data_IF_124008969746
#
_entry.id   IF_124008969746
#
_cell.length_a   1.000
_cell.length_b   1.000
_cell.length_c   1.000
_cell.angle_alpha   90.00
_cell.angle_beta   90.00
_cell.angle_gamma   90.00
#
_symmetry.space_group_name_H-M   'P 1'
#
loop_
_entity.id
_entity.type
_entity.pdbx_description
1 polymer ?
#
# COMPACT_ATOMS: atom_id res chain seq x y z
N UNK A 1 -8.99 -7.26 -7.83
CA UNK A 1 -7.83 -7.85 -7.01
C UNK A 1 -7.35 -8.56 -7.43
N UNK A 2 -5.85 -8.97 -6.93
CA UNK A 2 -4.71 -9.84 -7.70
C UNK A 2 -4.07 -11.30 -6.40
N UNK A 3 -4.53 -12.25 -6.72
CA UNK A 3 -4.76 -13.21 -6.18
C UNK A 3 -3.52 -13.74 -5.90
N UNK A 4 -2.83 -14.48 -5.13
CA UNK A 4 -1.28 -14.92 -4.71
C UNK A 4 -0.77 -15.61 -5.98
N UNK A 5 -1.72 -16.26 -6.46
CA UNK A 5 -1.20 -16.75 -7.66
C UNK A 5 -1.04 -15.81 -8.99
N UNK A 6 -1.62 -15.14 -9.51
CA UNK A 6 -1.38 -14.01 -9.96
C UNK A 6 0.37 -13.73 -9.92
N UNK A 7 0.36 -13.02 -8.58
CA UNK A 7 1.27 -12.82 -8.07
C UNK A 7 2.69 -13.31 -8.24
N UNK A 8 2.61 -14.63 -8.09
CA UNK A 8 3.43 -15.83 -8.03
C UNK A 8 3.69 -16.12 -9.51
N UNK A 9 2.84 -15.49 -10.38
CA UNK A 9 2.66 -15.97 -12.41
C UNK A 9 3.64 -16.07 -12.67
N UNK A 10 4.10 -17.32 -13.38
CA UNK A 10 5.66 -17.34 -14.18
C UNK A 10 5.19 -15.97 -15.21
N UNK A 11 4.42 -15.41 -15.74
CA UNK A 11 4.46 -14.24 -16.21
C UNK A 11 4.52 -13.31 -15.97
N UNK A 12 4.44 -13.07 -14.54
CA UNK A 12 4.95 -12.36 -13.71
C UNK A 12 6.00 -11.44 -13.74
N UNK A 13 6.25 -10.15 -14.47
CA UNK A 13 8.03 -9.44 -14.45
C UNK A 13 8.19 -9.03 -12.84
N UNK A 14 9.11 -9.78 -12.92
CA UNK A 14 9.91 -8.45 -11.56
C UNK A 14 10.55 -7.55 -12.15
N UNK A 15 10.17 -6.00 -11.57
CA UNK A 15 10.80 -4.89 -11.58
C UNK A 15 11.42 -5.07 -10.45
N UNK A 16 11.27 -5.11 -9.36
CA UNK A 16 12.93 -5.12 -8.63
C UNK A 16 12.28 -5.73 -7.24
N UNK A 17 13.62 -6.54 -7.20
CA UNK A 17 14.04 -7.46 -5.74
C UNK A 17 14.52 -7.05 -4.43
N UNK A 18 15.23 -5.83 -4.87
CA UNK A 18 16.13 -5.24 -3.82
C UNK A 18 17.22 -5.77 -2.98
N UNK A 19 18.14 -6.63 -4.19
CA UNK A 19 19.17 -7.30 -4.21
C UNK A 19 20.05 -6.49 -4.20
N UNK A 20 20.26 -4.99 -4.39
CA UNK A 20 21.43 -4.28 -4.15
C UNK A 20 21.11 -3.10 -4.32
N UNK A 21 21.21 -2.36 -2.77
CA UNK A 21 21.01 -1.05 -2.61
C UNK A 21 22.15 0.31 -3.82
N UNK A 22 22.73 -0.02 -4.12
CA UNK A 22 23.95 0.13 -4.81
C UNK A 22 23.01 1.36 -5.91
N UNK A 23 21.95 0.19 -6.50
CA UNK A 23 21.28 1.00 -7.24
C UNK A 23 20.44 1.93 -7.06
N UNK A 24 20.34 2.80 -6.15
CA UNK A 24 19.42 3.51 -5.74
C UNK A 24 20.61 5.01 -5.31
N UNK A 25 21.73 4.61 -5.67
CA UNK A 25 22.78 5.58 -5.58
C UNK A 25 22.61 6.69 -6.77
N UNK A 26 23.15 7.77 -6.79
CA UNK A 26 23.13 8.98 -7.56
C UNK A 26 24.18 8.69 -8.48
N UNK A 27 24.63 8.58 -9.96
CA UNK A 27 25.67 8.49 -10.77
C UNK A 27 25.45 9.14 -12.04
N UNK A 28 26.23 9.37 -12.53
CA UNK A 28 26.67 9.60 -14.01
C UNK A 28 25.26 8.74 -14.62
N UNK A 29 24.82 7.28 -14.70
CA UNK A 29 24.11 7.09 -14.94
C UNK A 29 22.74 6.84 -14.66
N UNK A 30 22.25 6.94 -13.48
CA UNK A 30 21.18 7.19 -12.37
C UNK A 30 21.40 8.45 -12.13
N UNK A 31 20.70 9.49 -12.47
CA UNK A 31 20.59 10.69 -12.49
C UNK A 31 18.98 11.41 -11.94
N UNK A 32 18.24 10.47 -11.08
CA UNK A 32 16.88 10.27 -10.51
C UNK A 32 16.30 11.42 -9.79
N UNK A 33 17.33 12.08 -9.40
CA UNK A 33 17.35 13.70 -9.08
C UNK A 33 16.47 14.86 -9.71
N UNK A 34 16.67 14.50 -10.76
CA UNK A 34 16.46 15.15 -12.03
C UNK A 34 14.58 15.57 -11.73
N UNK A 35 13.95 13.79 -11.05
CA UNK A 35 12.62 13.89 -11.32
C UNK A 35 12.36 14.02 -10.09
N UNK A 36 12.74 14.37 -8.76
CA UNK A 36 12.61 14.39 -7.38
C UNK A 36 12.48 16.55 -7.90
N UNK A 37 10.80 16.91 -7.48
CA UNK A 37 10.97 17.49 -7.48
C UNK A 37 9.94 18.66 -6.33
N UNK A 38 10.71 19.85 -5.59
CA UNK A 38 9.52 20.14 -4.25
C UNK A 38 10.33 21.17 -3.82
N UNK A 39 9.86 22.23 -3.30
CA UNK A 39 10.06 23.61 -2.87
C UNK A 39 11.28 23.14 -1.47
N UNK A 40 12.48 23.80 -1.45
CA UNK A 40 13.47 24.03 -0.42
C UNK A 40 14.20 22.35 -0.71
N UNK A 41 14.53 22.28 -1.91
CA UNK A 41 15.16 20.68 -2.00
C UNK A 41 16.60 20.87 -1.76
N UNK A 42 17.65 19.99 -1.28
CA UNK A 42 18.47 19.61 -0.70
C UNK A 42 19.24 18.41 -1.52
N UNK A 43 20.08 18.53 -2.08
CA UNK A 43 20.60 17.26 -2.26
C UNK A 43 22.08 16.51 -0.73
N UNK A 44 20.95 15.56 -0.56
CA UNK A 44 22.26 14.49 0.49
C UNK A 44 23.09 13.47 -0.39
N UNK A 45 23.47 12.81 0.62
CA UNK A 45 24.46 11.64 -0.10
C UNK A 45 23.80 10.79 -0.42
N UNK A 46 22.04 10.59 0.32
CA UNK A 46 21.51 9.48 0.05
C UNK A 46 20.55 10.23 -1.20
N UNK A 47 20.14 11.17 -1.45
CA UNK A 47 19.56 11.86 -2.58
C UNK A 47 19.26 12.92 -2.46
N UNK A 48 17.65 13.36 -3.18
CA UNK A 48 17.00 14.81 -2.78
C UNK A 48 16.29 15.09 -1.60
N UNK A 49 16.05 15.75 -0.88
CA UNK A 49 15.50 15.83 0.02
C UNK A 49 14.51 17.37 0.94
N UNK A 50 13.75 17.80 1.16
CA UNK A 50 13.35 19.04 2.07
C UNK A 50 14.50 19.35 2.47
N UNK A 51 14.33 20.86 2.65
CA UNK A 51 15.58 21.39 4.11
C UNK A 51 14.79 20.95 5.33
N UNK A 52 15.62 20.32 5.93
CA UNK A 52 15.73 19.76 7.75
C UNK A 52 15.08 18.08 7.42
N UNK A 53 14.71 17.43 6.34
CA UNK A 53 14.47 16.04 6.29
C UNK A 53 16.06 15.64 5.97
N UNK A 54 15.90 14.49 6.79
CA UNK A 54 17.55 13.19 6.39
C UNK A 54 16.99 12.12 6.01
N UNK A 55 17.43 11.08 5.06
CA UNK A 55 17.01 9.99 5.14
C UNK A 55 18.10 9.07 4.75
N UNK A 56 17.48 7.71 4.61
CA UNK A 56 18.41 7.06 4.37
C UNK A 56 17.81 5.27 4.26
N UNK A 57 18.73 4.64 3.60
CA UNK A 57 17.90 3.34 2.51
C UNK A 57 19.04 2.13 2.95
N UNK A 58 18.44 0.99 3.25
CA UNK A 58 19.96 -0.38 3.10
C UNK A 58 19.13 -1.28 2.83
N UNK A 59 19.86 -2.52 2.28
CA UNK A 59 19.29 -3.89 2.67
C UNK A 59 19.34 -4.50 3.74
N UNK A 60 18.46 -5.20 4.32
CA UNK A 60 17.89 -5.83 5.21
C UNK A 60 17.72 -7.21 4.99
N UNK A 61 18.39 -8.08 5.44
CA UNK A 61 17.83 -9.90 5.75
C UNK A 61 17.25 -10.05 6.99
N UNK A 62 16.71 -8.95 7.16
CA UNK A 62 15.82 -9.45 8.12
C UNK A 62 14.47 -9.16 8.02
N UNK A 63 13.27 -10.14 8.96
CA UNK A 63 11.95 -9.68 8.18
C UNK A 63 11.28 -9.39 7.03
N UNK A 64 12.10 -10.10 6.06
CA UNK A 64 11.74 -10.16 4.43
C UNK A 64 10.81 -10.96 4.21
N UNK A 65 10.03 -10.33 3.19
CA UNK A 65 8.26 -11.09 2.97
C UNK A 65 8.91 -11.96 1.89
N UNK A 66 9.81 -11.61 0.36
CA UNK A 66 10.36 -12.48 -0.11
C UNK A 66 11.30 -12.32 -0.97
N UNK A 67 11.74 -13.53 -0.75
CA UNK A 67 13.38 -13.62 -1.26
C UNK A 67 14.35 -13.49 -0.41
N UNK A 68 15.15 -13.18 -0.42
CA UNK A 68 16.61 -13.04 0.64
C UNK A 68 16.82 -11.82 1.00
N UNK A 69 16.21 -10.86 0.71
CA UNK A 69 16.16 -9.09 0.93
C UNK A 69 15.54 -8.60 0.95
N UNK A 70 15.25 -7.51 1.54
CA UNK A 70 14.14 -6.27 1.59
C UNK A 70 14.87 -4.67 1.65
N UNK A 71 14.62 -3.57 1.16
CA UNK A 71 14.82 -2.48 0.98
C UNK A 71 14.07 -1.70 2.36
N UNK A 72 14.83 -1.51 3.52
CA UNK A 72 14.77 -0.42 4.45
C UNK A 72 14.79 0.95 4.18
N UNK A 73 13.79 1.68 4.16
CA UNK A 73 13.91 3.18 3.64
C UNK A 73 13.13 3.85 4.89
N UNK A 74 13.80 5.04 5.66
CA UNK A 74 13.56 6.20 6.55
C UNK A 74 13.75 7.20 6.41
N UNK A 75 13.22 8.08 6.92
CA UNK A 75 13.59 9.38 7.00
C UNK A 75 13.43 10.27 8.83
N UNK A 76 14.19 11.30 8.84
CA UNK A 76 13.77 11.76 9.81
C UNK A 76 13.26 13.25 9.30
N UNK A 77 12.50 14.16 10.05
CA UNK A 77 11.87 15.81 9.65
C UNK A 77 12.22 16.06 11.01
N UNK A 78 13.20 17.29 10.72
CA UNK A 78 13.28 18.28 12.06
C UNK A 78 12.90 19.61 11.46
N UNK A 79 12.24 19.52 10.39
CA UNK A 79 12.15 21.25 10.24
C UNK A 79 10.15 21.04 11.01
N UNK A 80 9.86 22.64 10.56
CA UNK A 80 8.57 22.71 11.64
C UNK A 80 7.34 22.71 10.67
N UNK A 81 8.14 22.23 9.63
CA UNK A 81 6.33 21.86 8.32
C UNK A 81 6.88 20.27 7.79
N UNK A 82 5.56 19.44 7.16
CA UNK A 82 6.04 18.52 6.17
C UNK A 82 6.72 18.73 5.57
N UNK A 83 7.62 17.09 5.89
CA UNK A 83 8.85 16.74 4.78
C UNK A 83 8.88 16.00 3.67
N UNK A 84 9.71 15.92 2.42
CA UNK A 84 9.81 14.46 1.51
C UNK A 84 10.84 14.51 1.35
N UNK A 85 10.84 13.33 0.76
CA UNK A 85 12.46 12.82 0.35
C UNK A 85 12.69 12.06 -0.69
N UNK A 86 13.01 11.52 -1.62
CA UNK A 86 13.24 10.55 -2.68
C UNK A 86 14.39 10.02 -2.78
N UNK A 87 14.12 8.35 -3.27
CA UNK A 87 15.26 7.85 -4.11
C UNK A 87 15.03 6.85 -5.25
N UNK A 88 16.14 6.50 -6.27
CA UNK A 88 15.20 5.93 -7.03
C UNK A 88 16.61 5.11 -8.38
N UNK A 89 16.20 4.31 -8.94
CA UNK A 89 17.01 3.89 -9.61
C UNK A 89 16.85 3.99 -10.86
N UNK A 90 17.71 3.73 -12.57
CA UNK A 90 17.37 3.63 -13.26
C UNK A 90 17.88 2.55 -13.84
N UNK A 91 17.10 1.58 -14.44
CA UNK A 91 17.30 0.55 -15.33
C UNK A 91 18.44 0.34 -16.55
N UNK A 92 19.54 -0.53 -16.15
CA UNK A 92 20.47 -0.49 -17.36
C UNK A 92 19.93 -0.53 -19.00
N UNK A 93 18.52 -1.14 -19.11
CA UNK A 93 17.88 -1.31 -20.02
C UNK A 93 16.42 -0.51 -19.57
N UNK A 94 15.60 0.05 -20.65
CA UNK A 94 14.23 0.67 -20.35
C UNK A 94 13.03 -1.35 -20.26
N UNK A 95 12.50 -0.86 -19.22
CA UNK A 95 11.54 -2.56 -18.97
C UNK A 95 10.35 -2.55 -19.93
N UNK A 96 10.07 -3.29 -20.79
CA UNK A 96 8.77 -3.16 -21.46
C UNK A 96 7.94 -4.26 -20.46
N UNK A 97 6.80 -3.00 -19.73
CA UNK A 97 5.55 -3.33 -18.98
C UNK A 97 4.41 -3.38 -19.28
N UNK A 98 4.29 -3.20 -21.18
CA UNK A 98 3.44 -2.86 -21.75
C UNK A 98 1.86 -3.44 -21.85
N UNK A 99 2.30 -4.95 -21.24
CA UNK A 99 1.19 -6.05 -21.19
C UNK A 99 0.74 -6.02 -19.63
N UNK A 100 1.62 -5.49 -18.54
CA UNK A 100 1.14 -4.95 -17.32
C UNK A 100 -0.33 -4.36 -17.26
N UNK A 101 -0.90 -5.09 -16.47
CA UNK A 101 -2.53 -5.08 -15.95
C UNK A 101 -2.33 -4.17 -14.57
N UNK A 102 -1.19 -4.49 -14.15
CA UNK A 102 -1.09 -3.70 -12.61
C UNK A 102 0.14 -4.11 -12.12
N UNK A 103 0.44 -2.72 -11.04
CA UNK A 103 1.91 -2.83 -10.28
C UNK A 103 1.59 -3.54 -9.31
N UNK A 104 2.88 -4.40 -8.48
CA UNK A 104 1.70 -5.01 -7.00
C UNK A 104 3.27 -4.83 -6.59
N UNK A 105 3.60 -4.48 -5.28
CA UNK A 105 4.51 -4.54 -4.46
C UNK A 105 3.87 -5.08 -2.33
N UNK A 106 5.20 -5.59 -1.97
CA UNK A 106 5.13 -5.41 -0.83
C UNK A 106 5.15 -4.10 0.02
N UNK A 107 4.99 -3.62 1.33
CA UNK A 107 5.11 -2.73 2.07
C UNK A 107 4.72 -2.92 3.55
N UNK A 108 6.11 -2.94 4.01
CA UNK A 108 5.95 -2.91 5.60
C UNK A 108 5.90 -1.54 5.92
N UNK A 109 4.73 -1.21 6.36
CA UNK A 109 4.47 0.53 7.43
C UNK A 109 4.96 0.07 8.27
N UNK A 110 5.11 1.48 9.05
CA UNK A 110 5.16 1.46 10.92
C UNK A 110 4.37 2.58 11.23
N UNK A 111 3.06 2.20 10.60
CA UNK A 111 1.88 3.41 10.68
C UNK A 111 2.33 5.00 11.29
N UNK A 112 3.37 5.73 10.56
CA UNK A 112 3.69 6.76 10.44
C UNK A 112 2.57 8.13 10.02
N UNK A 113 1.93 7.50 9.13
CA UNK A 113 1.10 8.50 8.32
C UNK A 113 1.36 8.86 7.17
N UNK A 114 2.72 8.67 6.81
CA UNK A 114 3.20 9.44 5.64
C UNK A 114 2.39 8.47 4.25
N UNK A 115 2.81 9.35 3.14
CA UNK A 115 2.57 9.04 1.82
C UNK A 115 3.68 8.35 1.02
N UNK A 116 3.88 6.89 0.81
CA UNK A 116 5.32 6.35 0.11
C UNK A 116 4.45 6.58 -1.64
N UNK A 117 5.18 7.58 -1.86
CA UNK A 117 5.30 7.68 -3.80
C UNK A 117 6.07 6.82 -4.61
N UNK A 118 5.67 5.65 -5.13
CA UNK A 118 5.79 5.00 -5.93
C UNK A 118 6.00 5.59 -7.23
N UNK A 119 6.77 5.74 -7.85
CA UNK A 119 6.88 6.68 -9.40
C UNK A 119 7.60 5.72 -10.74
N UNK A 120 6.85 5.57 -11.62
CA UNK A 120 7.79 5.26 -12.98
C UNK A 120 7.79 6.41 -13.45
N UNK A 121 9.00 6.63 -14.48
CA UNK A 121 9.51 7.28 -15.54
C UNK A 121 9.72 6.47 -17.01
N UNK A 122 8.97 6.81 -17.81
CA UNK A 122 9.49 6.32 -19.14
C UNK A 122 10.63 7.13 -19.85
N UNK A 123 11.18 6.43 -20.87
CA UNK A 123 12.22 7.43 -21.50
C UNK A 123 11.86 8.52 -22.16
N UNK A 124 10.31 8.78 -22.53
CA UNK A 124 9.97 10.74 -22.58
C UNK A 124 10.03 11.22 -21.43
N UNK A 125 10.07 10.68 -19.90
CA UNK A 125 10.15 11.76 -19.10
C UNK A 125 8.66 11.82 -18.12
N UNK A 126 7.91 11.12 -19.13
CA UNK A 126 6.60 11.27 -18.23
C UNK A 126 6.36 10.05 -17.39
N UNK A 127 5.13 10.53 -16.17
CA UNK A 127 5.29 9.53 -14.89
C UNK A 127 3.72 8.72 -14.76
N UNK A 128 3.95 7.78 -13.88
CA UNK A 128 2.90 7.10 -13.28
C UNK A 128 3.42 6.79 -11.84
N UNK A 129 1.92 7.80 -10.82
CA UNK A 129 2.39 8.14 -9.76
C UNK A 129 1.44 6.83 -9.03
N UNK A 130 2.01 6.41 -7.76
CA UNK A 130 0.91 5.36 -6.92
C UNK A 130 1.51 5.78 -5.38
N UNK A 131 0.00 6.13 -4.70
CA UNK A 131 0.59 7.24 -3.48
C UNK A 131 -0.14 6.43 -2.10
N UNK A 132 -0.14 4.89 -2.12
CA UNK A 132 -0.40 4.47 -0.83
C UNK A 132 -0.16 5.55 0.11
N UNK A 133 -0.88 5.21 1.44
CA UNK A 133 -0.58 5.72 2.96
C UNK A 133 -0.21 5.02 4.26
N UNK A 134 0.76 5.22 4.54
CA UNK A 134 1.37 4.13 5.83
C UNK A 134 0.36 4.26 6.77
N UNK A 135 -0.84 4.00 6.89
CA UNK A 135 -1.71 3.97 8.13
C UNK A 135 -1.63 2.95 8.71
N UNK A 136 -0.55 1.46 8.73
CA UNK A 136 -0.62 0.47 8.92
C UNK A 136 0.72 0.22 9.59
N UNK A 137 0.26 -0.86 10.46
CA UNK A 137 1.83 -1.87 10.67
C UNK A 137 1.76 -3.02 10.15
N UNK A 138 3.06 -3.51 9.67
CA UNK A 138 3.56 -4.84 8.92
C UNK A 138 3.45 -4.90 7.32
N UNK A 139 4.02 -6.24 6.94
CA UNK A 139 3.52 -6.24 5.66
C UNK A 139 2.20 -6.32 5.26
N UNK A 140 2.21 -5.17 3.69
CA UNK A 140 0.57 -5.62 2.87
C UNK A 140 0.78 -5.70 1.38
N UNK A 141 0.50 -6.33 0.82
CA UNK A 141 0.42 -6.28 -0.27
C UNK A 141 -0.15 -4.92 -0.97
N UNK A 142 0.54 -4.28 -1.53
CA UNK A 142 -0.15 -3.19 -2.75
C UNK A 142 -0.16 -3.35 -4.13
N UNK A 143 -1.86 -3.07 -4.59
CA UNK A 143 -1.82 -3.70 -6.34
C UNK A 143 -2.55 -2.33 -6.63
N UNK A 144 -1.60 -1.66 -7.68
CA UNK A 144 -2.22 -0.48 -8.29
C UNK A 144 -2.05 -0.92 -9.69
N UNK A 145 -3.71 -1.03 -10.34
CA UNK A 145 -3.79 -1.25 -11.90
C UNK A 145 -2.79 0.25 -12.79
N UNK A 146 -2.67 -0.17 -13.80
CA UNK A 146 -1.59 0.91 -15.04
C UNK A 146 -2.72 1.43 -15.72
N UNK A 147 -4.26 1.22 -15.44
CA UNK A 147 -5.35 1.70 -16.19
C UNK A 147 -5.47 3.06 -15.89
N UNK A 148 -5.70 4.07 -16.67
CA UNK A 148 -5.32 5.61 -15.97
C UNK A 148 -4.26 6.24 -16.30
N UNK A 149 -3.19 6.12 -16.50
CA UNK A 149 -1.87 6.58 -17.09
C UNK A 149 -1.95 6.54 -18.72
N UNK A 150 -2.77 6.68 -19.01
CA UNK A 150 -3.08 6.85 -20.69
C UNK A 150 -1.93 7.26 -21.49
N UNK A 151 -1.60 8.56 -21.53
CA UNK A 151 -0.24 9.05 -21.71
C UNK A 151 1.28 8.62 -21.36
N UNK A 152 1.73 7.36 -20.56
CA UNK A 152 2.70 6.94 -20.10
C UNK A 152 2.54 5.61 -20.94
N UNK A 153 4.18 5.50 -21.18
CA UNK A 153 4.73 4.65 -21.84
C UNK A 153 5.25 3.02 -21.22
N UNK A 154 4.34 2.24 -21.05
CA UNK A 154 4.49 1.11 -20.07
C UNK A 154 5.55 0.10 -21.12
N UNK A 155 5.77 0.19 -22.48
CA UNK A 155 6.74 -0.88 -23.06
C UNK A 155 8.31 0.16 -23.00
N UNK A 156 8.41 0.96 -22.23
CA UNK A 156 9.75 1.94 -22.25
C UNK A 156 10.02 2.36 -20.94
N UNK A 157 9.82 1.57 -20.06
CA UNK A 157 9.91 2.28 -18.35
C UNK A 157 11.37 2.26 -18.49
N UNK A 158 12.16 3.15 -17.62
CA UNK A 158 13.22 3.36 -17.39
C UNK A 158 13.43 3.82 -15.93
N UNK A 159 13.38 4.64 -15.20
CA UNK A 159 13.35 4.50 -13.85
C UNK A 159 12.09 4.08 -12.85
N UNK A 160 12.54 3.80 -12.01
CA UNK A 160 11.57 3.35 -9.93
C UNK A 160 12.23 4.24 -9.70
N UNK A 161 10.86 4.98 -8.71
CA UNK A 161 11.28 5.84 -7.67
C UNK A 161 10.76 5.74 -6.43
N UNK A 162 11.02 5.98 -5.37
CA UNK A 162 10.51 5.68 -4.24
C UNK A 162 10.27 7.39 -3.51
N UNK A 163 9.03 7.82 -2.53
CA UNK A 163 9.26 9.02 -2.27
C UNK A 163 8.52 8.61 -0.63
N UNK A 164 9.44 9.54 0.01
CA UNK A 164 8.26 10.00 1.02
C UNK A 164 7.60 11.36 1.19
N UNK A 165 6.46 11.16 1.16
CA UNK A 165 5.72 12.59 1.13
C UNK A 165 5.15 12.55 2.36
N UNK A 166 4.86 14.51 2.63
CA UNK A 166 3.78 14.48 4.26
C UNK A 166 4.72 13.75 5.65
N UNK A 167 5.81 13.47 5.33
CA UNK A 167 6.44 13.21 6.38
C UNK A 167 6.25 14.52 7.54
N UNK A 168 5.52 14.37 8.99
CA UNK A 168 5.25 15.02 9.82
C UNK A 168 6.53 15.78 10.43
N UNK A 169 6.53 17.14 10.85
CA UNK A 169 6.87 18.17 11.47
C UNK A 169 7.58 17.23 12.81
N UNK A 170 8.94 17.00 13.18
CA UNK A 170 10.06 16.64 14.39
C UNK A 170 9.32 14.92 14.33
N UNK A 171 8.83 14.28 13.42
CA UNK A 171 8.94 13.15 13.41
C UNK A 171 9.96 12.57 12.61
N UNK A 172 10.13 10.77 12.99
CA UNK A 172 10.54 9.80 12.29
C UNK A 172 9.70 8.66 11.41
N UNK A 173 9.98 7.77 10.23
CA UNK A 173 9.37 6.94 10.07
C UNK A 173 9.93 6.35 9.05
N UNK A 174 9.82 4.63 8.77
CA UNK A 174 10.29 3.82 8.36
C UNK A 174 9.33 2.99 8.00
N UNK A 175 9.96 2.31 6.61
CA UNK A 175 9.41 1.60 5.66
C UNK A 175 10.05 0.42 5.23
N UNK A 176 9.38 -0.67 5.22
CA UNK A 176 10.38 -1.93 3.91
C UNK A 176 9.65 -1.88 3.02
N UNK A 177 10.52 -2.15 1.28
CA UNK A 177 10.39 -2.39 0.28
C UNK A 177 10.39 -3.46 -0.21
N UNK A 178 9.64 -4.04 -0.48
CA UNK A 178 9.60 -5.78 -0.85
C UNK A 178 9.37 -6.61 -2.79
N UNK A 179 9.82 -6.96 -3.32
CA UNK A 179 9.56 -7.79 -4.64
C UNK A 179 8.67 -6.88 -4.81
N UNK A 180 8.71 -5.64 -5.98
CA UNK A 180 7.90 -5.34 -7.17
C UNK A 180 7.47 -5.98 -8.32
N UNK A 181 6.66 -6.50 -8.69
CA UNK A 181 6.18 -6.95 -9.82
C UNK A 181 4.90 -6.61 -10.73
N UNK A 182 5.43 -6.62 -12.02
CA UNK A 182 4.14 -5.93 -12.68
C UNK A 182 3.53 -7.26 -13.41
N UNK A 183 2.11 -7.08 -12.94
CA UNK A 183 1.08 -8.77 -13.43
C UNK A 183 0.61 -8.03 -14.45
N UNK A 184 0.49 -9.46 -15.31
CA UNK A 184 0.04 -9.46 -16.54
C UNK A 184 -1.42 -9.71 -16.88
N UNK A 185 -2.02 -10.25 -15.05
CA UNK A 185 -3.80 -10.18 -15.16
C UNK A 185 -3.49 -9.83 -14.07
N UNK A 186 -5.25 -9.32 -13.84
CA UNK A 186 -5.70 -9.17 -13.12
C UNK A 186 -6.93 -10.30 -12.27
N UNK A 187 -6.62 -11.19 -12.46
CA UNK A 187 -7.49 -13.11 -12.30
C UNK A 187 -8.57 -11.97 -10.77
N UNK A 188 -9.87 -11.71 -10.71
CA UNK A 188 -10.61 -11.75 -10.01
C UNK A 188 -10.95 -13.07 -9.04
N UNK A 189 -10.61 -13.29 -7.80
CA UNK A 189 -10.33 -14.73 -7.13
C UNK A 189 -11.56 -15.04 -6.91
N UNK A 190 -12.54 -15.15 -7.96
CA UNK A 190 -13.82 -15.21 -7.42
C UNK A 190 -14.54 -14.13 -7.43
N UNK A 191 -15.81 -14.71 -7.06
CA UNK A 191 -17.26 -13.68 -6.28
C UNK A 191 -16.97 -14.27 -4.84
N UNK A 192 -16.90 -12.92 -3.46
CA UNK A 192 -16.93 -13.53 -2.38
C UNK A 192 -18.49 -13.97 -1.91
N UNK A 193 -19.26 -15.27 -1.39
CA UNK A 193 -20.37 -15.11 -1.26
C UNK A 193 -20.62 -14.99 0.06
N UNK A 194 -20.16 -14.80 0.93
CA UNK A 194 -20.44 -14.76 2.35
C UNK A 194 -18.87 -14.54 2.63
N UNK A 195 -18.88 -13.19 3.68
CA UNK A 195 -17.89 -12.43 4.70
C UNK A 195 -18.36 -12.69 6.29
N UNK A 196 -17.57 -13.18 7.19
CA UNK A 196 -17.46 -13.47 8.08
C UNK A 196 -16.79 -13.03 9.37
N UNK A 197 -17.37 -12.54 10.51
CA UNK A 197 -16.45 -11.63 11.36
C UNK A 197 -16.69 -13.18 12.26
N UNK A 198 -15.53 -13.23 13.26
CA UNK A 198 -15.28 -14.04 14.43
C UNK A 198 -14.87 -13.10 15.43
N UNK A 199 -15.08 -12.99 16.51
CA UNK A 199 -14.59 -12.26 17.48
C UNK A 199 -14.57 -12.99 18.82
N UNK A 200 -13.13 -13.36 19.44
CA UNK A 200 -13.12 -14.23 20.50
C UNK A 200 -13.85 -15.52 20.50
N UNK A 201 -13.94 -16.14 19.10
CA UNK A 201 -14.89 -17.46 18.70
C UNK A 201 -16.28 -17.12 18.54
N UNK A 202 -16.64 -16.33 18.47
CA UNK A 202 -18.38 -15.82 18.19
C UNK A 202 -18.16 -15.49 16.97
N UNK A 203 -18.63 -16.08 15.83
CA UNK A 203 -18.72 -15.85 14.20
C UNK A 203 -20.37 -14.94 14.08
N UNK A 204 -20.04 -13.94 13.33
CA UNK A 204 -21.09 -13.18 12.70
C UNK A 204 -20.75 -13.17 11.11
N UNK A 205 -21.49 -14.11 10.27
CA UNK A 205 -21.77 -13.71 9.15
C UNK A 205 -22.65 -12.49 8.56
N UNK A 206 -22.15 -11.39 7.65
CA UNK A 206 -22.52 -10.22 6.98
C UNK A 206 -23.82 -10.99 6.14
N UNK A 207 -25.06 -10.02 6.00
CA UNK A 207 -25.86 -10.79 5.30
C UNK A 207 -25.95 -10.13 3.76
N UNK A 208 -24.09 -8.78 3.56
CA UNK A 208 -23.75 -8.55 2.19
C UNK A 208 -22.58 -8.77 2.46
N UNK A 209 -21.95 -9.10 1.20
CA UNK A 209 -20.38 -8.46 0.84
C UNK A 209 -20.30 -7.44 -0.42
N UNK A 210 -19.58 -6.39 0.75
CA UNK A 210 -19.09 -5.30 0.27
C UNK A 210 -18.83 -5.32 -1.10
N UNK A 211 -18.88 -4.49 -2.37
CA UNK A 211 -17.99 -4.80 -3.34
C UNK A 211 -17.33 -2.95 -3.04
N UNK A 212 -16.25 -2.67 -3.88
CA UNK A 212 -15.71 -2.05 -4.18
C UNK A 212 -16.56 -0.11 -4.03
N UNK A 213 -15.95 0.55 -3.08
CA UNK A 213 -16.93 2.16 -2.82
C UNK A 213 -18.08 1.35 -1.97
N UNK A 214 -18.14 0.36 -1.56
CA UNK A 214 -19.00 0.00 -0.54
C UNK A 214 -18.85 -0.14 0.86
N UNK A 215 -19.92 -0.35 1.77
CA UNK A 215 -19.29 -0.39 3.25
C UNK A 215 -20.09 -0.65 4.39
N UNK A 216 -19.71 -1.64 5.35
CA UNK A 216 -20.66 -2.00 6.50
C UNK A 216 -20.27 -1.46 7.37
N UNK A 217 -21.46 -0.69 8.24
CA UNK A 217 -20.95 -0.37 10.11
C UNK A 217 -21.59 -0.71 10.85
N UNK A 218 -21.15 -1.17 11.73
CA UNK A 218 -21.50 -2.39 13.25
C UNK A 218 -21.46 -1.63 14.35
N UNK A 219 -22.89 -2.14 14.53
CA UNK A 219 -22.77 -1.22 16.42
C UNK A 219 -22.82 0.49 16.25
N UNK A 220 -23.01 1.13 15.41
CA UNK A 220 -23.27 2.95 14.99
C UNK A 220 -24.51 3.08 15.65
N UNK A 221 -24.43 4.54 15.56
CA UNK A 221 -25.80 5.37 16.06
C UNK A 221 -27.36 4.99 15.19
N UNK A 222 -26.40 4.69 13.38
CA UNK A 222 -27.87 3.91 12.51
C UNK A 222 -27.62 2.53 13.45
N UNK A 223 -27.42 1.55 13.76
CA UNK A 223 -26.79 0.75 14.20
C UNK A 223 -26.04 -0.18 13.06
N UNK A 224 -26.51 -1.28 12.78
CA UNK A 224 -25.92 -2.28 11.70
C UNK A 224 -26.11 -1.44 10.05
N UNK A 225 -25.70 -0.59 9.34
CA UNK A 225 -25.99 -0.66 8.09
C UNK A 225 -25.19 -0.76 7.03
N UNK A 226 -25.48 -0.95 5.88
CA UNK A 226 -24.90 -1.25 4.26
C UNK A 226 -25.10 0.11 4.00
N UNK A 227 -23.77 0.52 3.03
CA UNK A 227 -23.86 1.53 2.48
C UNK A 227 -23.14 1.01 0.85
N UNK A 228 -24.31 1.40 0.12
CA UNK A 228 -23.86 1.17 -1.24
C UNK A 228 -23.09 2.04 -1.97
N UNK A 229 -22.65 3.48 -1.45
CA UNK A 229 -21.60 3.91 -1.90
C UNK A 229 -22.44 5.19 -2.44
N UNK A 230 -21.88 6.10 -3.39
CA UNK A 230 -22.09 7.09 -4.36
C UNK A 230 -23.60 8.42 -3.69
N UNK A 231 -23.46 8.61 -2.31
CA UNK A 231 -24.27 9.27 -1.87
C UNK A 231 -25.84 8.49 -1.24
N UNK A 232 -25.70 7.60 -2.33
CA UNK A 232 -26.41 6.01 -1.58
C UNK A 232 -27.17 6.53 0.44
N UNK A 233 -28.56 6.74 0.39
CA UNK A 233 -28.90 6.41 1.68
C UNK A 233 -28.77 4.55 1.97
N UNK A 234 -28.29 4.92 3.32
CA UNK A 234 -27.73 3.37 3.62
C UNK A 234 -28.75 2.59 3.98
N UNK A 235 -28.81 1.05 4.24
CA UNK A 235 -29.73 0.01 4.30
C UNK A 235 -29.33 -0.73 5.76
N UNK A 236 -30.52 -0.58 6.51
CA UNK A 236 -30.39 -1.79 7.55
C UNK A 236 -29.86 -2.82 7.75
N UNK A 237 -28.71 -3.63 8.29
CA UNK A 237 -28.68 -5.01 8.07
C UNK A 237 -29.28 -6.10 9.22
N UNK A 238 -29.85 -6.73 9.70
CA UNK A 238 -30.23 -7.40 10.36
C UNK A 238 -29.13 -8.38 11.19
N UNK A 239 -28.42 -7.92 12.44
CA UNK A 239 -27.21 -8.73 12.83
C UNK A 239 -27.53 -9.07 14.04
N UNK A 240 -27.06 -10.23 14.98
CA UNK A 240 -27.41 -10.38 16.31
C UNK A 240 -26.72 -9.43 17.17
N UNK A 241 -28.02 -9.06 18.13
CA UNK A 241 -27.55 -8.21 18.79
C UNK A 241 -25.91 -8.48 19.86
N UNK A 242 -24.88 -7.27 19.93
CA UNK A 242 -23.97 -7.50 20.66
C UNK A 242 -22.90 -8.59 19.88
N UNK A 243 -23.19 -8.79 18.62
CA UNK A 243 -22.51 -9.02 17.75
C UNK A 243 -20.93 -8.58 17.95
N UNK A 244 -20.54 -8.04 17.80
CA UNK A 244 -19.49 -7.30 18.02
C UNK A 244 -18.55 -6.75 19.39
N UNK A 245 -19.21 -7.14 20.64
CA UNK A 245 -18.40 -6.62 21.76
C UNK A 245 -17.37 -7.58 22.01
N UNK A 246 -16.25 -6.46 22.71
CA UNK A 246 -15.32 -7.16 22.38
C UNK A 246 -15.07 -7.27 24.14
N UNK A 247 -14.25 -8.56 25.04
CA UNK A 247 -13.89 -8.45 26.14
C UNK A 247 -12.40 -7.34 26.32
N UNK A 248 -12.54 -7.25 28.29
CA UNK A 248 -11.36 -6.88 28.68
C UNK A 248 -10.32 -7.51 28.34
N UNK A 249 -9.37 -6.93 27.88
CA UNK A 249 -7.91 -7.36 27.43
C UNK A 249 -7.94 -7.83 26.14
N UNK A 250 -6.96 -8.70 25.85
CA UNK A 250 -6.35 -9.25 24.81
C UNK A 250 -7.87 -10.05 24.32
N UNK A 251 -8.61 -9.60 22.79
CA UNK A 251 -9.09 -9.67 21.73
C UNK A 251 -8.80 -9.95 20.62
N UNK A 252 -9.33 -11.44 19.88
CA UNK A 252 -8.91 -12.12 18.68
C UNK A 252 -9.75 -12.05 17.85
N UNK A 253 -9.90 -11.30 16.44
CA UNK A 253 -10.74 -11.07 15.32
C UNK A 253 -10.11 -11.74 14.14
N UNK A 254 -11.30 -12.23 13.39
CA UNK A 254 -10.78 -12.72 12.47
C UNK A 254 -11.71 -12.84 11.62
N UNK A 255 -11.12 -12.29 10.11
CA UNK A 255 -12.39 -11.97 8.96
C UNK A 255 -11.63 -13.11 7.75
N UNK A 256 -12.94 -13.67 7.82
CA UNK A 256 -12.97 -15.14 6.76
C UNK A 256 -13.43 -14.31 5.02
N UNK A 257 -13.75 -14.88 4.32
CA UNK A 257 -14.37 -15.18 3.27
C UNK A 257 -14.67 -16.80 2.79
N UNK A 258 -15.90 -16.55 2.63
CA UNK A 258 -16.58 -18.09 1.07
C UNK A 258 -16.35 -18.18 0.12
N UNK A 259 -16.01 -18.92 -0.64
CA UNK A 259 -14.92 -19.76 -0.26
C UNK A 259 -13.55 -18.82 0.09
N UNK A 260 -12.51 -19.87 0.83
CA UNK A 260 -11.81 -19.29 1.88
C UNK A 260 -10.66 -17.98 0.94
N UNK A 261 -9.85 -18.61 -0.31
CA UNK A 261 -9.55 -18.94 -1.35
C UNK A 261 -9.77 -17.58 -1.83
N UNK A 262 -10.65 -17.00 -1.89
CA UNK A 262 -11.39 -15.73 -2.35
C UNK A 262 -11.50 -14.62 -1.34
N UNK A 263 -10.82 -14.54 -0.44
CA UNK A 263 -10.56 -13.32 0.69
C UNK A 263 -9.76 -12.56 0.19
N UNK A 264 -9.79 -11.56 0.12
CA UNK A 264 -9.60 -10.43 -0.65
C UNK A 264 -7.68 -9.98 -0.21
N UNK A 265 -7.61 -10.01 1.20
CA UNK A 265 -6.29 -9.56 1.63
C UNK A 265 -5.88 -8.20 2.31
N UNK A 266 -7.05 -7.54 0.92
CA UNK A 266 -6.74 -5.85 1.44
C UNK A 266 -8.09 -5.38 1.63
N UNK A 267 -9.03 -6.12 2.25
CA UNK A 267 -10.31 -5.62 3.08
C UNK A 267 -9.94 -4.82 4.50
N UNK A 268 -9.54 -3.12 4.20
CA UNK A 268 -9.95 -2.59 5.65
C UNK A 268 -10.74 -2.71 6.21
N UNK A 269 -10.32 -3.29 7.84
CA UNK A 269 -11.15 -3.43 8.46
C UNK A 269 -11.02 -2.37 9.69
N UNK A 270 -11.40 -1.48 10.02
CA UNK A 270 -11.36 -0.42 10.95
C UNK A 270 -12.25 -0.45 12.57
N UNK A 271 -12.03 -0.71 13.17
CA UNK A 271 -12.43 -1.19 14.69
C UNK A 271 -12.25 0.33 15.56
N UNK A 272 -13.35 0.48 16.00
CA UNK A 272 -13.16 1.88 16.87
C UNK A 272 -13.92 1.32 18.10
N UNK A 273 -13.12 2.11 19.00
CA UNK A 273 -13.72 1.71 20.56
C UNK A 273 -15.16 2.88 20.50
N UNK A 274 -16.49 2.24 20.51
CA UNK A 274 -17.69 2.95 20.67
C UNK A 274 -17.79 3.34 22.20
N UNK A 275 -17.66 4.45 22.69
CA UNK A 275 -18.00 4.32 24.34
C UNK A 275 -19.25 4.59 24.20
N UNK A 276 -20.44 4.38 25.31
CA UNK A 276 -21.55 3.63 25.46
C UNK A 276 -22.44 5.20 25.17
N UNK A 277 -23.35 5.16 24.09
CA UNK A 277 -24.13 6.44 24.14
C UNK A 277 -24.72 6.72 25.09
N UNK A 278 -24.13 7.94 25.60
CA UNK A 278 -25.32 8.29 27.02
C UNK A 278 -26.62 8.10 26.46
N UNK A 279 -27.88 7.42 26.67
CA UNK A 279 -29.45 7.40 26.40
C UNK A 279 -30.15 8.37 26.24
#
# INVERSE_FOLDING_TARGET
MVSQADYDAVDAVTVESFDDAAEYAMSETNDFEKFVLGGDKVLSDTGPVSKGLTQAYALSTEDVKVGGSCLVYSAENKAATAGWGGIGRRFAKPLDLGAAKAIALWLHGDSGGETVRIQFRDSAGRNADFLPVVNFTGWRKQVFPTAGFGAFDWSNVEYLLFYFNNVSPNTSVQVKLDDVRALPALSAKGEIEQLGLTINGKEVVFPKVPEPGQAITCEGPAGHTFWPGGMTKGQRLELPDRAFELRRGKNTITMTATPAETFPGDLQVLLYRMWPMED
#
